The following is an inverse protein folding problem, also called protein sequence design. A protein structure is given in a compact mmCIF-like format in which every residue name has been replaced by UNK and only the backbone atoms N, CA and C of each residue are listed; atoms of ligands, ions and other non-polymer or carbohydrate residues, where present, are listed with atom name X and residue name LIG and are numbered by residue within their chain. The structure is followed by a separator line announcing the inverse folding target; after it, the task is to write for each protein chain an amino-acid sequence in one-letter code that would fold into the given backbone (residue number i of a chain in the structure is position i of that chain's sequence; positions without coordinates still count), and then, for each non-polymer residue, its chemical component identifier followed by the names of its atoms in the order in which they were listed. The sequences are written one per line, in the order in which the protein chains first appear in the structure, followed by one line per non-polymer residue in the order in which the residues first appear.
data_IF_386071832876
#
_entry.id   IF_386071832876
#
_cell.length_a   1.000
_cell.length_b   1.000
_cell.length_c   1.000
_cell.angle_alpha   90.00
_cell.angle_beta   90.00
_cell.angle_gamma   90.00
#
_symmetry.space_group_name_H-M   'P 1'
#
loop_
_entity.id
_entity.type
_entity.pdbx_description
1 polymer ?
#
# COMPACT_ATOMS: atom_id res chain seq x y z
N UNK A 1 0.58 -89.77 -15.09
CA UNK A 1 1.26 -88.07 -14.79
C UNK A 1 0.12 -87.30 -14.79
N UNK A 2 0.13 -86.58 -13.97
CA UNK A 2 -1.07 -85.73 -13.61
C UNK A 2 -0.27 -84.85 -12.91
N UNK A 3 0.07 -83.26 -13.60
CA UNK A 3 0.74 -82.11 -13.26
C UNK A 3 -0.31 -80.85 -12.34
N UNK A 4 -0.20 -80.68 -11.29
CA UNK A 4 -1.00 -79.35 -10.40
C UNK A 4 -0.28 -78.45 -11.04
N UNK A 5 -0.99 -77.91 -11.54
CA UNK A 5 -1.04 -75.93 -11.51
C UNK A 5 -1.32 -75.63 -10.13
N UNK A 6 -0.17 -74.71 -9.76
CA UNK A 6 -0.64 -73.51 -8.54
C UNK A 6 -0.66 -72.49 -9.03
N UNK A 7 -2.28 -72.19 -9.21
CA UNK A 7 -2.30 -70.67 -9.34
C UNK A 7 -2.09 -69.78 -8.34
N UNK A 8 -1.33 -68.55 -8.32
CA UNK A 8 -0.59 -67.53 -7.30
C UNK A 8 -1.67 -66.36 -7.77
N UNK A 9 -2.85 -66.25 -6.79
CA UNK A 9 -3.87 -65.04 -7.13
C UNK A 9 -3.05 -63.90 -6.52
N UNK A 10 -2.59 -63.05 -7.17
CA UNK A 10 -2.60 -61.91 -6.55
C UNK A 10 -3.52 -60.49 -6.97
N UNK A 11 -4.13 -60.67 -5.70
CA UNK A 11 -5.12 -59.38 -6.06
C UNK A 11 -5.29 -58.84 -4.60
N UNK A 12 -5.38 -57.56 -4.14
CA UNK A 12 -5.96 -56.67 -3.22
C UNK A 12 -5.29 -56.21 -1.85
N UNK A 13 -4.00 -55.46 -2.25
CA UNK A 13 -3.65 -54.60 -0.84
C UNK A 13 -3.61 -53.08 -1.66
N UNK A 14 -4.66 -52.39 -2.12
CA UNK A 14 -4.19 -51.43 -2.80
C UNK A 14 -5.66 -50.35 -2.55
N UNK A 15 -6.36 -51.12 -2.29
CA UNK A 15 -7.69 -50.35 -1.47
C UNK A 15 -7.26 -50.04 -0.29
N UNK A 16 -6.98 -50.52 0.65
CA UNK A 16 -7.22 -50.14 1.75
C UNK A 16 -6.11 -49.22 2.47
N UNK A 17 -4.72 -48.73 1.64
CA UNK A 17 -4.18 -47.68 2.15
C UNK A 17 -4.79 -46.36 1.50
N UNK A 18 -5.76 -46.75 0.72
CA UNK A 18 -6.23 -44.99 0.36
C UNK A 18 -7.44 -44.95 1.04
N UNK A 19 -8.00 -45.89 2.24
CA UNK A 19 -9.14 -45.61 3.13
C UNK A 19 -8.45 -44.83 4.40
N UNK A 20 -7.01 -45.73 4.84
CA UNK A 20 -6.33 -45.05 5.84
C UNK A 20 -6.13 -43.61 5.64
N UNK A 21 -5.32 -43.16 4.31
CA UNK A 21 -5.20 -42.13 4.17
C UNK A 21 -6.32 -41.31 4.37
N UNK A 22 -7.42 -41.57 3.60
CA UNK A 22 -8.37 -40.34 3.73
C UNK A 22 -8.91 -40.15 5.30
N UNK A 23 -8.99 -41.44 5.88
CA UNK A 23 -9.14 -40.72 7.32
C UNK A 23 -8.60 -40.29 8.27
N UNK A 24 -6.60 -40.06 7.78
CA UNK A 24 -6.46 -38.75 8.66
C UNK A 24 -6.19 -37.77 8.55
N UNK A 25 -7.24 -37.21 6.85
CA UNK A 25 -7.55 -35.79 6.43
C UNK A 25 -8.96 -35.31 6.58
N UNK A 26 -9.85 -35.91 7.56
CA UNK A 26 -10.97 -35.78 7.68
C UNK A 26 -11.75 -35.06 9.09
N UNK A 27 -10.68 -34.90 9.53
CA UNK A 27 -11.05 -34.63 10.72
C UNK A 27 -10.08 -33.71 11.70
N UNK A 28 -10.41 -32.30 11.20
CA UNK A 28 -10.26 -30.85 11.40
C UNK A 28 -10.38 -29.86 10.30
N UNK A 29 -11.84 -29.15 10.49
CA UNK A 29 -12.34 -28.13 10.12
C UNK A 29 -12.00 -27.16 11.18
N UNK A 30 -10.81 -26.75 11.00
CA UNK A 30 -10.64 -25.33 12.08
C UNK A 30 -11.93 -24.47 12.07
N UNK A 31 -12.35 -23.96 13.52
CA UNK A 31 -13.10 -23.64 13.81
C UNK A 31 -12.80 -22.11 13.28
N UNK A 32 -13.53 -21.25 12.65
CA UNK A 32 -13.59 -19.86 12.41
C UNK A 32 -12.85 -18.84 13.37
N UNK A 33 -11.88 -18.93 13.73
CA UNK A 33 -11.02 -17.95 14.56
C UNK A 33 -10.64 -16.57 13.65
N UNK A 34 -12.24 -15.39 14.43
CA UNK A 34 -12.49 -14.58 13.61
C UNK A 34 -10.90 -13.71 14.63
N UNK A 35 -10.33 -14.12 13.91
CA UNK A 35 -8.75 -13.31 14.03
C UNK A 35 -9.26 -11.95 13.33
N UNK A 36 -9.59 -10.76 14.06
CA UNK A 36 -9.81 -9.62 13.70
C UNK A 36 -8.50 -9.06 13.26
N UNK A 37 -8.02 -8.57 11.94
CA UNK A 37 -6.40 -8.03 11.76
C UNK A 37 -6.83 -6.42 12.63
N UNK A 38 -4.97 -6.79 13.04
CA UNK A 38 -4.81 -5.55 13.76
C UNK A 38 -5.10 -4.54 13.29
N UNK A 39 -6.12 -3.27 13.26
CA UNK A 39 -6.55 -2.41 13.20
C UNK A 39 -5.44 -1.40 12.27
N UNK A 40 -5.60 -1.49 10.84
CA UNK A 40 -4.66 -0.71 10.17
C UNK A 40 -4.47 0.37 10.37
N UNK A 41 -3.44 0.99 10.44
CA UNK A 41 -3.12 2.57 10.99
C UNK A 41 -4.16 3.73 9.65
N UNK A 42 -5.34 4.30 9.77
CA UNK A 42 -5.94 5.17 9.25
C UNK A 42 -5.00 5.95 8.61
N UNK A 43 -4.75 5.69 7.39
CA UNK A 43 -3.78 6.90 6.77
C UNK A 43 -4.48 8.05 6.14
N UNK A 44 -4.45 9.20 6.28
CA UNK A 44 -4.92 10.59 5.65
C UNK A 44 -5.93 10.41 4.46
N UNK A 45 -7.02 10.76 4.06
CA UNK A 45 -6.97 10.54 2.67
C UNK A 45 -6.32 11.95 2.32
N UNK A 46 -5.71 11.27 0.80
CA UNK A 46 -5.14 12.24 -0.27
C UNK A 46 -5.76 12.79 -1.05
N UNK A 47 -5.71 14.01 -1.26
CA UNK A 47 -6.36 15.05 -2.89
C UNK A 47 -5.66 15.10 -3.51
N UNK A 48 -5.63 15.15 -4.76
CA UNK A 48 -4.47 16.03 -5.77
C UNK A 48 -5.32 17.24 -6.95
N UNK A 49 -5.15 17.91 -6.22
CA UNK A 49 -5.39 19.58 -7.27
C UNK A 49 -4.38 19.89 -7.75
N UNK A 50 -5.12 20.52 -9.28
CA UNK A 50 -3.71 21.06 -10.06
C UNK A 50 -3.65 22.64 -10.45
N UNK A 51 -3.48 23.25 -10.55
CA UNK A 51 -3.17 25.05 -10.53
C UNK A 51 -2.06 25.09 -12.03
N UNK A 52 -1.87 26.04 -12.95
CA UNK A 52 -1.27 26.70 -13.79
C UNK A 52 -0.37 28.04 -12.75
N UNK A 53 1.10 27.51 -13.14
CA UNK A 53 1.73 28.74 -12.37
C UNK A 53 2.84 29.33 -13.22
N UNK A 54 3.29 30.67 -13.26
CA UNK A 54 4.03 30.87 -13.89
C UNK A 54 5.33 30.00 -14.19
N UNK A 55 6.23 29.45 -14.84
CA UNK A 55 7.08 28.64 -15.00
C UNK A 55 8.29 28.45 -13.55
N UNK A 56 8.83 30.16 -13.44
CA UNK A 56 9.91 30.33 -12.76
C UNK A 56 9.31 29.81 -11.20
N UNK A 57 8.04 30.21 -10.83
CA UNK A 57 7.38 30.09 -9.48
C UNK A 57 7.16 28.65 -9.33
N UNK A 58 6.79 27.58 -10.26
CA UNK A 58 6.85 26.29 -10.24
C UNK A 58 8.44 25.73 -9.80
N UNK A 59 9.30 25.87 -10.59
CA UNK A 59 10.48 25.65 -10.52
C UNK A 59 10.64 25.94 -8.80
N UNK A 60 10.71 27.06 -8.34
CA UNK A 60 11.17 27.44 -7.34
C UNK A 60 10.76 27.18 -6.13
N UNK A 61 9.04 26.98 -6.57
CA UNK A 61 8.37 25.41 -5.55
C UNK A 61 8.78 24.08 -5.49
N UNK A 62 9.43 23.60 -6.31
CA UNK A 62 10.03 22.47 -6.33
C UNK A 62 11.71 22.67 -5.56
N UNK A 63 12.41 23.20 -5.93
CA UNK A 63 13.23 23.02 -5.33
C UNK A 63 13.09 23.48 -3.79
N UNK A 64 12.77 24.28 -3.58
CA UNK A 64 12.73 24.91 -1.82
C UNK A 64 11.95 23.28 -1.47
N UNK A 65 10.88 22.29 -1.98
CA UNK A 65 10.32 21.41 -1.59
C UNK A 65 11.52 20.06 -1.35
N UNK A 66 12.31 20.20 -1.91
CA UNK A 66 13.37 19.35 -2.86
C UNK A 66 14.37 19.53 -1.55
N UNK A 67 14.77 20.83 -1.50
CA UNK A 67 15.97 20.79 -0.52
C UNK A 67 14.91 20.62 1.14
N UNK A 68 14.41 21.22 1.22
CA UNK A 68 13.74 20.80 2.69
C UNK A 68 13.44 19.51 3.41
N UNK A 69 13.27 18.48 1.89
CA UNK A 69 12.75 17.22 2.26
C UNK A 69 14.71 16.44 2.18
N UNK A 70 15.29 16.95 2.10
CA UNK A 70 16.87 16.74 1.98
C UNK A 70 17.48 17.44 3.28
N UNK A 71 17.48 18.22 3.68
CA UNK A 71 17.66 19.02 4.78
C UNK A 71 17.14 17.75 6.39
N UNK A 72 15.42 17.66 6.13
CA UNK A 72 15.12 16.67 6.78
C UNK A 72 15.30 15.48 6.89
N UNK A 73 16.51 14.67 5.73
CA UNK A 73 17.04 13.12 6.16
C UNK A 73 16.08 12.38 5.73
N UNK A 74 14.91 12.51 5.35
CA UNK A 74 13.38 11.85 5.03
C UNK A 74 13.22 11.63 5.56
N UNK A 75 12.77 12.22 7.42
CA UNK A 75 12.35 12.24 8.17
C UNK A 75 10.81 12.48 8.06
N UNK A 76 10.18 13.47 7.01
CA UNK A 76 8.67 13.61 6.16
C UNK A 76 8.71 13.02 4.94
N UNK A 77 7.61 12.75 4.46
CA UNK A 77 7.62 12.57 3.04
C UNK A 77 7.32 13.56 2.08
N UNK A 78 7.54 14.07 0.74
CA UNK A 78 7.70 14.84 -0.07
C UNK A 78 6.21 15.68 0.08
N UNK A 79 5.15 14.57 0.18
CA UNK A 79 3.91 15.76 0.48
C UNK A 79 3.38 16.08 1.57
N UNK A 80 4.05 15.74 2.53
CA UNK A 80 4.35 16.11 4.00
C UNK A 80 5.06 17.73 3.78
N UNK A 81 6.35 17.67 3.49
CA UNK A 81 6.94 18.90 3.22
C UNK A 81 6.16 20.02 2.21
N UNK A 82 6.01 19.54 1.37
CA UNK A 82 4.55 20.75 0.42
C UNK A 82 4.05 21.44 1.05
N UNK A 83 2.99 20.31 1.72
CA UNK A 83 1.49 20.67 2.68
C UNK A 83 2.36 21.54 3.63
N UNK A 84 3.22 21.94 4.37
CA UNK A 84 3.93 22.37 5.10
C UNK A 84 4.34 23.81 4.47
N UNK A 85 4.99 23.84 3.05
CA UNK A 85 5.42 25.00 2.21
C UNK A 85 4.31 25.65 1.90
N UNK A 86 3.01 25.22 1.60
CA UNK A 86 1.57 25.57 1.29
C UNK A 86 1.21 26.43 2.29
N UNK A 87 0.94 25.24 3.47
CA UNK A 87 0.57 25.93 4.94
C UNK A 87 0.68 27.22 5.20
N UNK A 88 2.01 27.22 5.29
CA UNK A 88 3.35 28.84 5.97
C UNK A 88 2.75 30.16 4.68
N UNK A 89 2.71 29.64 3.32
CA UNK A 89 2.27 30.36 2.57
C UNK A 89 0.53 30.85 2.76
N UNK A 90 -0.36 30.12 3.31
CA UNK A 90 -1.29 30.19 3.72
C UNK A 90 -1.85 31.10 4.61
N UNK A 91 -1.32 30.78 5.64
CA UNK A 91 -1.20 31.42 6.84
C UNK A 91 -0.67 32.65 7.05
N UNK A 92 -0.08 33.36 5.83
CA UNK A 92 0.10 35.09 5.80
C UNK A 92 -0.73 35.19 4.38
N UNK A 93 -1.77 35.40 4.46
CA UNK A 93 -2.50 35.82 3.40
C UNK A 93 -3.16 37.39 3.23
N UNK A 94 -2.23 38.21 4.36
CA UNK A 94 -2.07 39.72 3.95
C UNK A 94 -0.97 40.00 3.11
N UNK A 95 -0.01 39.48 3.27
CA UNK A 95 1.68 39.56 2.57
C UNK A 95 1.12 39.35 1.10
N UNK A 96 0.31 38.12 0.86
CA UNK A 96 -0.29 38.15 -0.40
C UNK A 96 -0.88 38.93 -1.30
N UNK A 97 -1.90 39.20 -0.21
CA UNK A 97 -2.91 40.21 -0.69
C UNK A 97 -1.67 41.51 -0.96
N UNK A 98 -0.70 41.82 -0.38
CA UNK A 98 0.25 43.27 -0.66
C UNK A 98 0.81 42.87 -1.72
N UNK A 99 1.15 41.89 -1.97
CA UNK A 99 1.86 41.65 -3.28
C UNK A 99 1.08 41.70 -4.84
N UNK A 100 0.19 41.39 -4.41
CA UNK A 100 -0.63 41.20 -5.92
C UNK A 100 -1.81 42.78 -5.63
N UNK A 101 -1.37 43.69 -4.77
CA UNK A 101 -2.01 44.98 -4.53
C UNK A 101 -1.05 45.94 -4.84
N UNK A 102 0.39 45.66 -4.66
CA UNK A 102 1.60 46.72 -4.72
C UNK A 102 1.94 46.11 -6.24
N UNK A 103 1.64 45.50 -6.95
CA UNK A 103 1.99 44.91 -8.65
C UNK A 103 0.70 45.71 -9.67
N UNK A 104 0.39 46.65 -9.61
CA UNK A 104 -0.92 47.23 -9.82
C UNK A 104 -0.31 48.32 -10.16
N UNK A 105 0.16 48.98 -11.54
CA UNK A 105 -1.23 49.72 -12.29
C UNK A 105 -1.14 49.15 -13.65
N UNK A 106 -2.42 48.35 -13.66
CA UNK A 106 -2.69 48.10 -15.11
C UNK A 106 -3.31 49.36 -15.82
N UNK A 107 -3.04 49.30 -17.00
CA UNK A 107 -3.96 49.78 -17.86
C UNK A 107 -4.91 48.69 -18.86
#
# INVERSE_FOLDING_TARGET
MTARRKQFSSRGDTAALGDVMRARYTDTTPAPTTEQPPAAPVRPAMVTRSWYLPAEVAEALQHAADDLYHELRGRAPKHAVLAALLRAGIDHPDQARERLTSTDPQP
#
